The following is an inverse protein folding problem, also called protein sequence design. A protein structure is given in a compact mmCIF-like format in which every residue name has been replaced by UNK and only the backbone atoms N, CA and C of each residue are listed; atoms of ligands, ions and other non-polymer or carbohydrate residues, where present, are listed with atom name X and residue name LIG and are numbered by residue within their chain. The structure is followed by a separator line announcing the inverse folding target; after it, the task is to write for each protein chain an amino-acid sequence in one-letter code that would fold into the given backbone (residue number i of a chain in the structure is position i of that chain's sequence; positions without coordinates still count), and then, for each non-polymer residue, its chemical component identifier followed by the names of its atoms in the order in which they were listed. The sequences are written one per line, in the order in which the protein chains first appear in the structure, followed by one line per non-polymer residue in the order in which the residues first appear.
data_IF_990264531182
#
_entry.id   IF_990264531182
#
_cell.length_a   1.000
_cell.length_b   1.000
_cell.length_c   1.000
_cell.angle_alpha   90.00
_cell.angle_beta   90.00
_cell.angle_gamma   90.00
#
_symmetry.space_group_name_H-M   'P 1'
#
loop_
_entity.id
_entity.type
_entity.pdbx_description
1 polymer ?
#
# COMPACT_ATOMS: atom_id res chain seq x y z
N UNK A 1 -0.05 28.32 -8.52
CA UNK A 1 0.54 26.91 -8.31
C UNK A 1 -0.45 25.94 -8.20
N UNK A 2 -1.13 24.77 -9.01
CA UNK A 2 -1.88 23.91 -8.63
C UNK A 2 -1.14 23.12 -6.92
N UNK A 3 -1.42 22.66 -5.84
CA UNK A 3 -0.87 22.08 -5.13
C UNK A 3 -0.44 20.50 -5.56
N UNK A 4 1.00 20.08 -5.19
CA UNK A 4 1.02 18.72 -5.07
C UNK A 4 0.85 17.82 -4.24
N UNK A 5 0.60 17.03 -4.57
CA UNK A 5 0.13 16.00 -3.13
C UNK A 5 1.04 14.84 -3.20
N UNK A 6 1.79 14.45 -2.40
CA UNK A 6 2.79 13.14 -2.02
C UNK A 6 1.70 12.28 -1.21
N UNK A 7 2.14 11.20 -1.88
CA UNK A 7 1.88 9.94 -0.86
C UNK A 7 2.61 9.02 -1.13
N UNK A 8 3.35 8.27 0.12
CA UNK A 8 4.12 7.42 0.30
C UNK A 8 3.42 6.18 0.62
N UNK A 9 4.21 4.79 -0.10
CA UNK A 9 3.70 3.25 0.29
C UNK A 9 4.60 2.75 0.63
N UNK A 10 4.36 2.42 1.76
CA UNK A 10 4.85 1.07 2.07
C UNK A 10 4.32 0.03 1.58
N UNK A 11 4.90 -0.83 0.61
CA UNK A 11 4.61 -2.47 0.81
C UNK A 11 5.53 -3.50 1.78
N UNK A 12 4.86 -3.95 2.41
CA UNK A 12 5.64 -4.44 3.47
C UNK A 12 5.65 -6.06 3.45
N UNK A 13 5.38 -6.22 2.23
CA UNK A 13 4.77 -7.82 1.73
C UNK A 13 6.35 -8.30 1.81
N UNK A 14 6.56 -9.60 2.82
CA UNK A 14 7.87 -10.26 2.21
C UNK A 14 7.85 -10.73 1.33
N UNK A 15 8.76 -10.98 -0.01
CA UNK A 15 8.63 -11.85 -1.25
C UNK A 15 9.47 -12.92 -0.82
N UNK A 16 10.19 -13.04 0.23
CA UNK A 16 11.61 -13.93 0.56
C UNK A 16 10.81 -15.41 1.59
N UNK A 17 10.12 -14.77 2.39
CA UNK A 17 9.82 -15.72 3.59
C UNK A 17 8.81 -15.01 4.33
N UNK A 18 7.75 -15.94 5.11
CA UNK A 18 6.85 -15.64 5.70
C UNK A 18 7.47 -16.36 7.62
N UNK A 19 8.36 -16.36 7.79
CA UNK A 19 8.64 -16.66 9.09
C UNK A 19 8.92 -15.54 9.97
N UNK A 20 8.61 -16.32 11.16
CA UNK A 20 8.34 -15.17 12.47
C UNK A 20 9.75 -13.88 12.60
N UNK A 21 10.44 -14.73 12.46
CA UNK A 21 12.09 -14.02 12.88
C UNK A 21 12.20 -12.68 11.75
N UNK A 22 12.11 -13.44 10.58
CA UNK A 22 12.06 -12.05 9.28
C UNK A 22 10.78 -10.73 9.68
N UNK A 23 9.90 -11.23 10.13
CA UNK A 23 8.77 -10.35 10.22
C UNK A 23 9.34 -9.23 11.53
N UNK A 24 9.82 -10.24 12.54
CA UNK A 24 10.45 -9.76 14.05
C UNK A 24 11.38 -8.18 13.32
N UNK A 25 13.01 -8.98 12.67
CA UNK A 25 13.43 -8.33 11.87
C UNK A 25 12.74 -6.75 11.83
N UNK A 26 11.67 -6.97 10.23
CA UNK A 26 11.15 -5.90 9.45
C UNK A 26 10.72 -5.13 10.61
N UNK A 27 10.53 -5.44 11.57
CA UNK A 27 9.35 -4.93 12.94
C UNK A 27 10.09 -3.50 12.65
N UNK A 28 11.38 -4.17 13.60
CA UNK A 28 12.40 -3.58 14.69
C UNK A 28 13.13 -2.82 13.68
N UNK A 29 13.40 -2.81 12.17
CA UNK A 29 14.42 -1.84 11.68
C UNK A 29 13.55 -0.74 10.95
N UNK A 30 12.05 -1.70 10.08
CA UNK A 30 11.49 -0.50 9.08
C UNK A 30 10.30 0.11 9.68
N UNK A 31 9.07 -0.59 10.40
CA UNK A 31 7.85 -0.83 10.41
C UNK A 31 7.80 0.75 11.96
N UNK A 32 8.79 0.05 13.33
CA UNK A 32 8.58 0.68 14.07
C UNK A 32 9.37 2.13 14.37
N UNK A 33 10.74 2.20 13.83
CA UNK A 33 11.28 3.58 12.94
C UNK A 33 10.09 4.44 12.34
N UNK A 34 9.75 3.85 11.56
CA UNK A 34 8.74 4.34 10.40
C UNK A 34 7.14 5.04 11.17
N UNK A 35 6.65 4.62 11.73
CA UNK A 35 5.48 4.71 12.22
C UNK A 35 6.25 6.06 13.65
N UNK A 36 6.94 5.52 13.99
CA UNK A 36 7.52 6.99 14.72
C UNK A 36 7.23 8.28 14.24
N UNK A 37 8.46 8.31 13.21
CA UNK A 37 8.51 8.98 12.19
C UNK A 37 7.13 9.86 11.69
N UNK A 38 6.45 9.27 11.63
CA UNK A 38 5.01 9.65 10.92
C UNK A 38 4.40 10.17 12.09
N UNK A 39 4.40 9.41 13.47
CA UNK A 39 4.05 10.17 14.57
C UNK A 39 4.52 11.71 15.21
N UNK A 40 5.66 11.92 15.20
CA UNK A 40 6.38 12.80 15.29
C UNK A 40 6.14 13.98 14.08
N UNK A 41 5.91 13.43 12.74
CA UNK A 41 5.89 14.61 12.02
C UNK A 41 4.21 14.38 10.91
N UNK A 42 3.31 15.57 11.37
CA UNK A 42 2.22 15.81 11.38
C UNK A 42 1.98 16.37 9.81
N UNK A 43 2.46 16.40 9.34
CA UNK A 43 2.74 16.72 7.39
C UNK A 43 2.57 15.96 6.92
N UNK A 44 2.79 14.54 7.65
CA UNK A 44 3.44 12.80 6.69
C UNK A 44 2.42 12.36 5.95
N UNK A 45 2.15 11.80 5.26
CA UNK A 45 1.03 10.70 5.31
C UNK A 45 1.62 9.54 4.42
N UNK A 46 1.18 8.70 4.42
CA UNK A 46 1.38 7.30 4.23
C UNK A 46 0.36 6.36 3.91
N UNK A 47 0.56 5.35 3.00
CA UNK A 47 -0.23 4.02 3.34
C UNK A 47 0.66 2.96 3.50
N UNK A 48 0.33 1.94 4.17
CA UNK A 48 0.77 0.62 4.40
C UNK A 48 0.16 -0.26 3.84
N UNK A 49 0.94 -1.76 2.85
CA UNK A 49 0.37 -2.53 3.09
C UNK A 49 1.14 -4.01 3.31
N UNK A 50 0.51 -4.84 4.40
CA UNK A 50 0.57 -5.68 5.04
C UNK A 50 -0.07 -6.93 4.33
N UNK A 51 0.43 -8.03 4.30
CA UNK A 51 -0.19 -9.30 4.18
C UNK A 51 -1.02 -10.18 5.47
N UNK A 52 -1.75 -11.15 5.39
CA UNK A 52 -2.37 -11.51 5.99
C UNK A 52 -1.10 -12.26 7.61
N UNK A 53 -0.60 -12.89 6.88
CA UNK A 53 0.19 -13.76 8.12
C UNK A 53 0.95 -12.27 8.83
N UNK A 54 1.56 -11.38 8.14
CA UNK A 54 2.31 -10.32 8.62
C UNK A 54 1.55 -9.44 9.73
N UNK A 55 0.64 -9.32 9.39
CA UNK A 55 -0.31 -8.23 10.16
C UNK A 55 -1.11 -9.22 10.86
N UNK A 56 -1.23 -10.27 11.03
CA UNK A 56 -1.42 -11.22 12.39
C UNK A 56 -0.53 -11.28 13.12
N UNK A 57 0.84 -11.38 12.78
CA UNK A 57 2.27 -11.29 13.70
C UNK A 57 1.75 -10.12 14.28
N UNK A 58 1.80 -8.99 13.57
CA UNK A 58 1.60 -7.95 14.43
C UNK A 58 1.15 -7.23 15.03
N UNK A 59 -0.51 -7.82 15.23
CA UNK A 59 -1.76 -7.95 16.04
C UNK A 59 -0.94 -8.82 17.50
N UNK A 60 -0.33 -9.93 17.07
CA UNK A 60 0.00 -10.25 18.27
C UNK A 60 0.93 -10.34 18.91
N UNK A 61 2.45 -10.24 18.40
CA UNK A 61 3.39 -9.16 18.82
C UNK A 61 3.40 -7.65 19.13
N UNK A 62 3.20 -7.55 18.72
CA UNK A 62 3.32 -5.75 18.80
C UNK A 62 1.46 -5.15 18.93
N UNK A 63 0.95 -5.29 19.54
CA UNK A 63 0.05 -4.86 20.04
C UNK A 63 -0.35 -3.04 20.09
N UNK A 64 1.00 -2.61 20.63
CA UNK A 64 1.35 -1.39 20.77
C UNK A 64 1.56 -0.54 19.42
N UNK A 65 1.99 -1.09 18.24
CA UNK A 65 2.24 -0.68 16.87
C UNK A 65 0.73 -0.63 16.23
N UNK A 66 -0.41 -1.76 16.81
CA UNK A 66 -1.54 -1.69 15.62
C UNK A 66 -2.65 -0.20 16.28
N UNK A 67 -2.58 -0.36 17.75
CA UNK A 67 -2.45 1.22 18.88
C UNK A 67 -2.28 1.99 17.80
N UNK A 68 -0.71 2.93 18.02
CA UNK A 68 -0.69 3.42 16.61
C UNK A 68 -0.93 3.56 15.58
N UNK A 69 -1.23 2.81 14.88
CA UNK A 69 -1.82 2.19 13.25
C UNK A 69 -3.14 2.75 13.85
N UNK A 70 -3.97 2.29 14.21
CA UNK A 70 -5.46 3.34 14.75
C UNK A 70 -5.53 4.39 14.74
N UNK A 71 -4.71 5.54 15.31
CA UNK A 71 -4.77 6.34 15.86
C UNK A 71 -4.12 7.24 14.99
N UNK A 72 -3.52 7.08 14.08
CA UNK A 72 -2.63 7.91 13.02
C UNK A 72 -3.89 7.39 11.70
N UNK A 73 -4.44 6.21 11.88
CA UNK A 73 -5.54 6.21 10.78
C UNK A 73 -6.94 7.21 10.84
N UNK A 74 -7.34 7.19 12.17
CA UNK A 74 -7.74 7.96 13.01
C UNK A 74 -8.02 9.93 12.77
N UNK A 75 -6.73 10.21 12.66
CA UNK A 75 -6.24 11.15 12.00
C UNK A 75 -5.72 11.69 10.79
N UNK A 76 -6.28 10.88 10.17
CA UNK A 76 -5.60 10.16 8.12
C UNK A 76 -4.76 10.86 7.85
N UNK A 77 -3.54 10.47 8.65
CA UNK A 77 -2.71 10.43 8.60
C UNK A 77 -1.95 8.68 7.67
N UNK A 78 -2.57 8.04 8.20
CA UNK A 78 -2.60 6.68 7.23
C UNK A 78 -3.53 5.97 6.85
N UNK A 79 -3.26 5.52 5.38
CA UNK A 79 -4.18 4.28 5.06
C UNK A 79 -3.52 2.86 5.18
N UNK A 80 -3.88 1.60 5.37
CA UNK A 80 -3.82 0.66 5.15
C UNK A 80 -4.72 -0.13 3.80
N UNK A 81 -3.71 -0.29 2.95
CA UNK A 81 -4.12 -0.96 1.91
C UNK A 81 -4.79 -2.34 1.72
N UNK A 82 -5.48 -2.81 0.61
CA UNK A 82 -6.12 -4.38 1.19
C UNK A 82 -4.83 -4.82 -0.04
N UNK A 83 -5.24 -6.08 0.16
CA UNK A 83 -4.62 -7.15 -1.15
C UNK A 83 -4.79 -8.41 -0.82
N UNK A 84 -4.30 -9.34 -1.46
CA UNK A 84 -4.07 -11.04 -1.00
C UNK A 84 -3.84 -11.16 0.58
N UNK A 85 -4.67 -11.68 1.17
CA UNK A 85 -4.38 -11.98 2.63
C UNK A 85 -3.01 -13.17 2.43
N UNK A 86 -2.21 -13.87 1.25
CA UNK A 86 -1.24 -14.41 1.42
C UNK A 86 -0.49 -13.75 -0.06
N UNK A 87 -1.28 -12.40 -0.18
CA UNK A 87 -0.27 -11.40 -1.44
C UNK A 87 -0.32 -13.12 -2.78
N UNK A 88 -1.10 -12.91 -3.53
CA UNK A 88 -1.09 -14.38 -4.45
C UNK A 88 -0.51 -13.30 -5.57
N UNK A 89 -0.20 -13.75 -6.34
CA UNK A 89 0.04 -13.27 -8.23
C UNK A 89 -1.79 -13.60 -8.76
N UNK A 90 -3.01 -12.40 -8.13
CA UNK A 90 -3.80 -12.57 -8.65
C UNK A 90 -4.20 -13.40 -9.81
N UNK A 91 -4.05 -12.78 -11.42
CA UNK A 91 -3.81 -13.14 -12.24
C UNK A 91 -4.51 -14.51 -12.64
N UNK A 92 -3.64 -15.07 -11.92
CA UNK A 92 -3.31 -16.89 -11.86
C UNK A 92 -4.43 -17.57 -11.20
N UNK A 93 -5.06 -16.70 -10.20
CA UNK A 93 -6.52 -17.49 -9.48
C UNK A 93 -7.35 -17.19 -10.14
N UNK A 94 -8.45 -18.06 -9.93
CA UNK A 94 -9.81 -17.90 -10.41
C UNK A 94 -10.80 -17.08 -9.67
N UNK A 95 -11.54 -16.00 -10.06
CA UNK A 95 -12.37 -15.29 -9.62
C UNK A 95 -12.53 -15.24 -8.35
N UNK A 96 -13.30 -16.24 -7.60
CA UNK A 96 -13.59 -16.69 -6.26
C UNK A 96 -12.72 -16.52 -5.35
N UNK A 97 -11.60 -17.53 -6.24
CA UNK A 97 -10.41 -17.43 -5.21
C UNK A 97 -9.44 -15.95 -4.70
N UNK A 98 -9.85 -14.92 -6.04
CA UNK A 98 -9.33 -13.28 -5.52
C UNK A 98 -10.62 -12.88 -4.91
N UNK A 99 -11.50 -13.08 -5.22
CA UNK A 99 -12.76 -12.25 -3.98
C UNK A 99 -12.33 -12.81 -2.41
N UNK A 100 -12.18 -14.09 -2.07
CA UNK A 100 -11.91 -14.60 -0.86
C UNK A 100 -10.40 -14.36 -0.64
N UNK A 101 -9.46 -13.77 -1.18
CA UNK A 101 -8.33 -13.89 -0.51
C UNK A 101 -8.63 -11.95 -0.22
N UNK A 102 -9.14 -10.99 -0.97
CA UNK A 102 -8.88 -9.99 -0.85
C UNK A 102 -10.26 -9.65 0.42
N UNK A 103 -10.99 -10.49 0.56
CA UNK A 103 -12.15 -10.80 1.68
C UNK A 103 -11.25 -11.01 3.35
N UNK A 104 -10.52 -12.07 2.98
CA UNK A 104 -9.79 -12.40 4.23
C UNK A 104 -8.84 -11.69 4.73
N UNK A 105 -8.34 -10.26 3.94
CA UNK A 105 -7.23 -9.68 4.16
C UNK A 105 -8.18 -8.66 4.73
N UNK A 106 -9.69 -8.45 4.14
CA UNK A 106 -10.24 -6.95 4.88
C UNK A 106 -10.87 -7.14 5.84
N UNK A 107 -11.42 -8.26 6.19
CA UNK A 107 -11.49 -8.48 7.12
C UNK A 107 -10.78 -8.18 8.87
N UNK A 108 -9.57 -9.22 8.42
CA UNK A 108 -8.45 -8.74 9.32
C UNK A 108 -8.24 -7.57 9.09
N UNK A 109 -8.02 -6.81 8.29
CA UNK A 109 -7.28 -5.29 8.64
C UNK A 109 -8.62 -4.16 9.61
N UNK A 110 -10.00 -5.16 8.77
CA UNK A 110 -10.91 -4.19 9.52
C UNK A 110 -11.26 -4.59 11.19
N UNK A 111 -11.27 -5.96 11.38
CA UNK A 111 -10.97 -6.46 13.20
C UNK A 111 -10.24 -5.43 13.84
N UNK A 112 -9.11 -5.25 13.19
CA UNK A 112 -7.70 -4.50 13.88
C UNK A 112 -8.13 -3.24 14.21
N UNK A 113 -8.60 -2.41 13.05
CA UNK A 113 -8.29 -0.90 12.92
C UNK A 113 -9.92 -0.11 12.97
N UNK A 114 -11.10 -0.97 12.78
CA UNK A 114 -12.55 -0.52 12.80
C UNK A 114 -12.70 -0.13 11.17
N UNK A 115 -12.06 -0.13 10.24
CA UNK A 115 -12.19 0.24 9.27
C UNK A 115 -11.74 -0.69 7.80
N UNK A 116 -12.50 -0.94 7.13
CA UNK A 116 -11.89 -1.30 5.43
C UNK A 116 -10.99 -0.83 4.79
N UNK A 117 -9.87 -1.04 4.59
CA UNK A 117 -9.40 -1.03 3.38
C UNK A 117 -10.60 -0.20 1.79
N UNK A 118 -9.69 0.53 1.22
CA UNK A 118 -10.65 1.43 0.36
C UNK A 118 -9.82 1.24 -1.11
N UNK A 119 -8.52 1.17 -0.78
CA UNK A 119 -7.35 0.92 -1.96
C UNK A 119 -6.91 -0.36 -1.94
N UNK A 120 -6.09 -1.12 -3.10
CA UNK A 120 -5.77 -2.20 -3.18
C UNK A 120 -4.54 -2.16 -3.87
N UNK A 121 -3.75 -3.41 -3.50
CA UNK A 121 -2.20 -3.13 -4.39
C UNK A 121 -2.04 -5.12 -4.58
N UNK A 122 -1.14 -5.20 -5.65
CA UNK A 122 -0.89 -6.26 -5.81
C UNK A 122 -0.24 -6.68 -5.86
N UNK A 123 0.66 -8.50 -6.24
CA UNK A 123 1.71 -8.35 -5.85
C UNK A 123 2.60 -8.18 -7.35
N UNK A 124 3.81 -7.68 -6.65
CA UNK A 124 4.72 -7.82 -8.20
C UNK A 124 4.28 -6.89 -9.25
N UNK A 125 2.84 -5.95 -8.80
CA UNK A 125 2.30 -5.30 -10.06
C UNK A 125 1.62 -6.14 -10.69
N UNK A 126 1.24 -7.41 -10.54
CA UNK A 126 0.89 -8.15 -11.80
C UNK A 126 -0.38 -7.88 -12.00
N UNK A 127 -0.82 -7.36 -13.20
CA UNK A 127 -2.09 -6.81 -13.31
C UNK A 127 -3.03 -7.19 -14.97
N UNK A 128 -3.97 -7.39 -14.67
CA UNK A 128 -4.81 -8.01 -15.72
C UNK A 128 -6.11 -7.01 -15.36
N UNK A 129 -7.06 -6.97 -16.65
CA UNK A 129 -7.84 -6.31 -16.55
C UNK A 129 -9.17 -6.86 -15.47
N UNK A 130 -9.47 -8.22 -15.80
CA UNK A 130 -10.26 -8.86 -15.32
C UNK A 130 -10.39 -8.76 -13.77
N UNK A 131 -9.23 -8.20 -13.21
CA UNK A 131 -9.14 -7.90 -11.66
C UNK A 131 -10.12 -6.63 -11.31
N UNK A 132 -10.51 -5.58 -12.42
CA UNK A 132 -11.35 -4.52 -11.94
C UNK A 132 -12.40 -5.05 -11.60
N UNK A 133 -13.05 -6.03 -12.24
CA UNK A 133 -14.40 -6.78 -11.58
C UNK A 133 -14.27 -7.67 -10.44
N UNK A 134 -13.01 -7.98 -9.88
CA UNK A 134 -13.07 -8.82 -8.43
C UNK A 134 -13.38 -7.68 -7.74
N UNK A 135 -11.98 -6.62 -8.06
CA UNK A 135 -11.50 -5.61 -6.57
C UNK A 135 -13.01 -4.85 -6.16
N UNK A 136 -13.81 -4.49 -7.81
CA UNK A 136 -14.58 -3.65 -7.65
C UNK A 136 -15.61 -4.32 -6.51
N UNK A 137 -16.01 -5.64 -6.72
CA UNK A 137 -16.84 -6.56 -6.11
C UNK A 137 -16.81 -6.85 -4.80
N UNK A 138 -15.34 -6.46 -4.47
CA UNK A 138 -14.82 -6.45 -2.91
C UNK A 138 -15.00 -5.12 -2.40
N UNK A 139 -15.58 -4.28 -2.81
CA UNK A 139 -15.53 -2.49 -2.63
C UNK A 139 -14.41 -2.10 -2.42
N UNK A 140 -13.45 -2.47 -3.69
CA UNK A 140 -11.89 -1.81 -3.47
C UNK A 140 -12.49 -0.71 -4.46
N UNK A 141 -12.22 1.01 -4.44
CA UNK A 141 -12.41 1.82 -5.09
C UNK A 141 -11.15 2.24 -5.75
N UNK A 142 -10.02 1.98 -5.17
CA UNK A 142 -8.68 2.14 -6.22
C UNK A 142 -7.93 1.64 -5.78
N UNK A 143 -6.63 0.80 -7.06
CA UNK A 143 -5.67 0.36 -6.87
C UNK A 143 -4.14 0.83 -7.28
N UNK A 144 -3.28 0.66 -6.63
CA UNK A 144 -1.91 1.44 -6.82
C UNK A 144 -1.39 0.53 -7.74
N UNK A 145 -0.46 0.54 -9.04
CA UNK A 145 -0.40 0.47 -10.09
C UNK A 145 1.38 0.82 -10.73
N UNK A 146 1.81 -0.09 -10.82
CA UNK A 146 3.89 0.69 -11.07
C UNK A 146 3.09 1.25 -12.59
N UNK A 147 4.00 2.93 -12.60
CA UNK A 147 3.99 3.32 -13.71
C UNK A 147 4.59 2.57 -14.92
N UNK A 148 5.58 1.59 -14.81
CA UNK A 148 5.73 1.10 -16.26
C UNK A 148 4.88 0.36 -16.90
N UNK A 149 3.93 0.06 -16.44
CA UNK A 149 2.76 -0.73 -16.82
C UNK A 149 2.09 0.46 -17.92
N UNK A 150 2.08 1.50 -17.77
CA UNK A 150 1.06 2.27 -18.80
C UNK A 150 2.29 3.35 -19.48
N UNK A 151 3.91 2.72 -19.49
CA UNK A 151 4.76 4.00 -19.96
C UNK A 151 4.16 4.14 -21.83
N UNK A 152 3.66 2.97 -22.30
CA UNK A 152 3.10 3.29 -24.05
C UNK A 152 2.09 4.36 -24.11
N UNK A 153 1.42 4.94 -23.09
CA UNK A 153 -0.33 5.21 -23.25
C UNK A 153 0.27 7.00 -22.68
N UNK A 154 1.18 7.21 -22.43
CA UNK A 154 1.83 8.84 -21.98
C UNK A 154 0.86 9.02 -20.50
N UNK A 155 0.46 7.91 -19.83
CA UNK A 155 -0.52 8.30 -19.18
C UNK A 155 -0.11 8.02 -17.48
N UNK A 156 0.78 9.33 -17.29
CA UNK A 156 1.88 9.42 -16.01
C UNK A 156 1.34 10.68 -15.16
N UNK A 157 1.25 10.28 -13.83
CA UNK A 157 1.05 10.68 -12.70
C UNK A 157 -0.12 11.22 -11.97
N UNK A 158 -1.28 10.93 -12.82
CA UNK A 158 -2.73 11.35 -12.71
C UNK A 158 -3.41 10.43 -12.82
N UNK A 159 -4.12 9.76 -11.40
CA UNK A 159 -5.42 8.37 -11.51
C UNK A 159 -5.88 8.66 -12.68
N UNK A 160 -6.98 7.42 -12.90
CA UNK A 160 -7.20 7.55 -14.43
C UNK A 160 -8.57 6.10 -14.20
N UNK A 161 -9.31 6.33 -14.52
CA UNK A 161 -10.85 4.99 -13.86
C UNK A 161 -10.52 4.16 -15.43
N UNK A 162 -10.97 2.43 -15.20
CA UNK A 162 -10.72 1.50 -15.46
C UNK A 162 -12.15 0.85 -15.08
N UNK A 163 -12.67 0.42 -16.37
CA UNK A 163 -13.86 -0.56 -16.20
C UNK A 163 -13.69 -1.59 -16.99
N UNK A 164 -14.53 -3.05 -16.10
CA UNK A 164 -14.75 -4.53 -17.10
C UNK A 164 -15.62 -4.75 -16.55
N UNK A 165 -16.94 -5.16 -17.72
CA UNK A 165 -18.13 -5.94 -17.32
C UNK A 165 -19.15 -4.70 -16.49
N UNK A 166 -19.10 -3.42 -16.79
CA UNK A 166 -20.10 -2.56 -16.41
C UNK A 166 -19.41 -2.33 -14.55
N UNK A 167 -18.07 -3.01 -14.12
CA UNK A 167 -17.92 -2.57 -12.99
C UNK A 167 -16.43 -1.59 -13.14
N UNK A 168 -16.11 -0.55 -12.28
CA UNK A 168 -15.10 0.22 -12.22
C UNK A 168 -14.47 0.63 -11.11
N UNK A 169 -13.10 0.66 -11.62
CA UNK A 169 -11.78 0.94 -10.06
C UNK A 169 -11.12 2.11 -11.06
N UNK A 170 -10.59 3.13 -9.92
CA UNK A 170 -9.35 3.96 -10.15
C UNK A 170 -8.45 3.64 -9.87
N UNK A 171 -7.50 4.05 -11.07
CA UNK A 171 -5.66 4.00 -11.16
C UNK A 171 -5.06 4.80 -10.86
N UNK A 172 -4.10 4.16 -9.88
CA UNK A 172 -2.87 5.37 -9.33
C UNK A 172 -1.56 5.19 -8.99
N UNK A 173 -1.28 5.25 -10.88
CA UNK A 173 0.28 4.90 -10.81
C UNK A 173 1.08 5.51 -9.64
N UNK A 174 1.77 4.55 -9.52
CA UNK A 174 3.04 4.19 -8.45
C UNK A 174 4.57 4.76 -9.73
N UNK A 175 5.23 6.26 -8.70
CA UNK A 175 6.40 6.46 -9.45
C UNK A 175 7.19 5.66 -9.19
N UNK A 176 8.09 4.33 -10.04
CA UNK A 176 9.15 4.20 -9.41
C UNK A 176 10.53 4.48 -9.61
N UNK A 177 10.57 5.66 -10.47
CA UNK A 177 11.76 6.46 -10.70
C UNK A 177 12.80 6.82 -9.35
N UNK A 178 11.42 7.27 -8.39
CA UNK A 178 11.59 7.69 -7.21
C UNK A 178 12.42 6.82 -5.87
N UNK A 179 12.01 5.35 -6.50
CA UNK A 179 12.84 4.42 -5.44
C UNK A 179 13.83 4.57 -4.34
N UNK A 180 14.04 4.40 -3.46
CA UNK A 180 15.55 4.50 -3.17
C UNK A 180 16.19 3.16 -3.70
N UNK A 181 17.77 3.49 -3.90
CA UNK A 181 18.44 2.20 -3.53
C UNK A 181 18.53 2.02 -2.27
N UNK A 182 18.29 0.65 -2.67
CA UNK A 182 18.13 -0.72 -1.10
C UNK A 182 19.02 -0.15 0.40
N UNK A 183 19.78 0.96 0.75
CA UNK A 183 20.55 1.25 1.52
C UNK A 183 19.66 2.53 2.66
N UNK A 184 19.15 3.14 2.38
CA UNK A 184 18.18 4.41 2.86
C UNK A 184 17.58 4.20 3.89
N UNK A 185 17.21 4.48 5.07
CA UNK A 185 16.15 3.96 6.34
C UNK A 185 15.05 4.73 5.57
N UNK A 186 13.55 4.23 5.93
CA UNK A 186 12.70 4.84 5.24
C UNK A 186 12.09 6.43 5.54
N UNK A 187 12.64 6.63 6.42
CA UNK A 187 12.01 8.03 7.38
C UNK A 187 13.49 8.88 6.65
N UNK A 188 14.56 8.81 6.19
CA UNK A 188 15.81 9.55 5.38
C UNK A 188 15.28 9.60 4.21
N UNK A 189 14.44 8.72 3.69
CA UNK A 189 14.47 8.62 2.26
C UNK A 189 13.28 9.55 1.89
N UNK A 190 11.90 9.42 2.82
CA UNK A 190 10.94 10.04 2.61
C UNK A 190 11.41 11.78 2.51
N UNK A 191 12.61 12.08 3.48
CA UNK A 191 13.02 13.80 3.88
C UNK A 191 13.80 13.79 2.47
N UNK A 192 14.93 12.82 1.94
CA UNK A 192 15.47 13.84 0.96
C UNK A 192 14.43 13.68 -0.23
N UNK A 193 13.66 12.90 -0.32
CA UNK A 193 12.83 12.76 -1.27
C UNK A 193 11.89 13.75 -1.85
N UNK A 194 11.26 14.19 -0.18
CA UNK A 194 10.17 15.31 -0.55
C UNK A 194 11.23 16.54 -0.81
N UNK A 195 12.68 16.71 -0.52
CA UNK A 195 13.44 17.95 -1.08
C UNK A 195 13.56 17.87 -1.82
N UNK A 196 13.98 16.86 -2.59
CA UNK A 196 14.29 16.79 -4.42
C UNK A 196 13.24 17.58 -5.03
N UNK A 197 11.87 16.39 -4.68
CA UNK A 197 10.63 16.93 -5.53
C UNK A 197 10.00 18.45 -4.97
N UNK A 198 10.44 19.31 -4.02
CA UNK A 198 10.29 21.26 -3.67
C UNK A 198 11.20 21.18 -4.36
N UNK A 199 12.39 21.26 -5.21
CA UNK A 199 13.35 21.58 -5.50
C UNK A 199 13.05 21.49 -6.68
N UNK A 200 12.32 20.94 -7.94
CA UNK A 200 12.45 20.35 -9.19
C UNK A 200 10.50 21.14 -9.38
N UNK A 201 9.80 21.28 -8.31
CA UNK A 201 8.86 22.16 -8.38
C UNK A 201 8.73 23.66 -8.30
N UNK A 202 10.04 23.49 -7.94
CA UNK A 202 10.28 25.46 -7.98
C UNK A 202 11.42 25.90 -9.42
N UNK A 203 11.60 25.32 -9.82
CA UNK A 203 12.09 25.42 -11.44
C UNK A 203 11.21 25.84 -12.66
#
# INVERSE_FOLDING_TARGET
MKPVCFSFILNASPLRSMKSDVFENDYQTVYKPLIKFIYKHSNVRMSFFFNGPQFQFLKKKHPEFIKLLQELIAAKRVEILGGGFYDPVFPLLFPMDRTGQVDMLSAEIRGATGKRPRGITVCGSCWDLSLVTSFSTCGMEYIVLDESLFQKEKILYVPFFMTDKGKGIDIIPVVNSLKPFYEIKAADYITSTSNKVYSALKK
#
